data_IF_843558558132
#
_entry.id   IF_843558558132
#
_cell.length_a   1.000
_cell.length_b   1.000
_cell.length_c   1.000
_cell.angle_alpha   90.00
_cell.angle_beta   90.00
_cell.angle_gamma   90.00
#
_symmetry.space_group_name_H-M   'P 1'
#
loop_
_entity.id
_entity.type
_entity.pdbx_description
1 polymer ?
#
# COMPACT_ATOMS: atom_id res chain seq x y z
N UNK A 1 6.67 17.03 19.12
CA UNK A 1 5.99 16.47 18.95
C UNK A 1 5.12 16.09 17.70
N UNK A 2 5.11 15.11 16.82
CA UNK A 2 4.33 15.09 15.43
C UNK A 2 2.34 15.57 15.27
N UNK A 3 2.67 16.50 14.83
CA UNK A 3 0.93 16.36 14.71
C UNK A 3 0.18 15.46 13.68
N UNK A 4 -1.03 15.02 14.06
CA UNK A 4 -2.04 13.97 13.56
C UNK A 4 -1.89 14.28 12.14
N UNK A 5 -2.34 15.79 11.80
CA UNK A 5 -2.68 15.75 10.28
C UNK A 5 -1.52 15.37 9.80
N UNK A 6 -0.16 15.81 9.94
CA UNK A 6 1.23 15.25 9.23
C UNK A 6 1.40 13.31 9.20
N UNK A 7 0.73 13.29 10.56
CA UNK A 7 0.74 11.71 10.24
C UNK A 7 -0.26 11.10 9.33
N UNK A 8 -1.23 11.61 9.13
CA UNK A 8 -1.74 11.28 8.41
C UNK A 8 -1.42 11.20 6.81
N UNK A 9 -0.54 12.70 6.44
CA UNK A 9 -0.57 12.94 5.50
C UNK A 9 0.50 11.83 4.92
N UNK A 10 1.72 11.50 6.05
CA UNK A 10 2.60 10.42 5.81
C UNK A 10 2.02 8.89 5.63
N UNK A 11 1.14 8.78 6.02
CA UNK A 11 0.71 7.71 6.02
C UNK A 11 -0.03 7.13 4.73
N UNK A 12 -0.51 8.56 4.39
CA UNK A 12 -1.32 8.90 2.54
C UNK A 12 -0.06 8.28 1.43
N UNK A 13 1.14 8.71 2.00
CA UNK A 13 2.57 8.66 0.73
C UNK A 13 2.68 7.65 1.24
N UNK A 14 2.77 6.68 1.86
CA UNK A 14 2.83 5.29 2.30
C UNK A 14 2.00 4.24 1.80
N UNK A 15 0.59 4.12 1.33
CA UNK A 15 -0.50 3.88 0.80
C UNK A 15 -0.06 4.17 -0.76
N UNK A 16 -0.28 5.38 -1.15
CA UNK A 16 0.23 5.29 -2.49
C UNK A 16 1.28 4.73 -3.18
N UNK A 17 2.68 4.71 -2.41
CA UNK A 17 3.88 4.01 -2.65
C UNK A 17 3.24 2.77 -2.70
N UNK A 18 2.62 2.06 -1.85
CA UNK A 18 2.66 0.47 -1.75
C UNK A 18 1.65 0.21 -2.81
N UNK A 19 0.54 1.14 -2.97
CA UNK A 19 -0.24 0.63 -4.35
C UNK A 19 0.64 0.39 -5.85
N UNK A 20 1.58 1.65 -5.89
CA UNK A 20 2.22 1.68 -7.01
C UNK A 20 3.56 0.20 -7.01
N UNK A 21 3.90 0.05 -5.55
CA UNK A 21 4.74 -0.95 -5.66
C UNK A 21 4.06 -2.00 -6.32
N UNK A 22 3.15 -2.61 -5.94
CA UNK A 22 2.20 -3.78 -6.39
C UNK A 22 1.70 -3.91 -7.43
N UNK A 23 1.73 -2.60 -7.83
CA UNK A 23 1.16 -2.57 -9.56
C UNK A 23 2.10 -2.78 -10.55
N UNK A 24 3.72 -2.02 -10.11
CA UNK A 24 4.95 -2.46 -10.60
C UNK A 24 5.47 -4.19 -10.93
N UNK A 25 4.87 -5.10 -9.38
CA UNK A 25 5.16 -6.05 -9.13
C UNK A 25 4.21 -7.59 -10.37
N UNK A 26 2.72 -6.84 -10.36
CA UNK A 26 1.63 -7.84 -11.09
C UNK A 26 2.38 -7.28 -12.62
N UNK A 27 2.44 -6.05 -13.13
CA UNK A 27 3.21 -5.60 -14.77
C UNK A 27 4.36 -6.37 -14.64
N UNK A 28 5.18 -6.68 -14.08
CA UNK A 28 6.67 -7.21 -13.89
C UNK A 28 6.33 -9.04 -14.23
N UNK A 29 5.36 -8.93 -13.40
CA UNK A 29 5.01 -10.72 -13.46
C UNK A 29 4.39 -10.94 -14.84
N UNK A 30 3.89 -10.39 -15.29
CA UNK A 30 2.94 -10.35 -16.77
C UNK A 30 3.83 -10.29 -17.88
N UNK A 31 5.13 -9.60 -17.82
CA UNK A 31 6.20 -9.58 -18.34
C UNK A 31 7.07 -10.74 -18.39
N UNK A 32 6.88 -11.44 -17.94
CA UNK A 32 7.51 -12.47 -17.51
C UNK A 32 6.75 -13.63 -17.66
N UNK A 33 5.87 -13.07 -18.47
CA UNK A 33 4.97 -14.81 -18.59
C UNK A 33 3.90 -15.67 -17.26
N UNK A 34 4.39 -14.95 -16.38
CA UNK A 34 3.56 -15.87 -15.01
C UNK A 34 2.07 -15.90 -15.34
N UNK A 35 1.51 -16.47 -14.51
CA UNK A 35 0.33 -16.72 -14.47
C UNK A 35 -0.67 -16.85 -13.19
N UNK A 36 0.22 -16.57 -12.34
CA UNK A 36 -0.26 -16.63 -10.47
C UNK A 36 0.22 -15.08 -10.05
N UNK A 37 -0.16 -14.49 -9.24
CA UNK A 37 -0.28 -13.50 -8.64
C UNK A 37 0.64 -13.53 -7.59
N UNK A 38 2.41 -12.45 -8.19
CA UNK A 38 3.19 -12.80 -7.54
C UNK A 38 3.07 -12.62 -5.32
N UNK A 39 3.84 -13.82 -4.88
CA UNK A 39 3.68 -13.48 -3.11
C UNK A 39 3.94 -12.30 -2.51
N UNK A 40 4.75 -11.94 -3.12
CA UNK A 40 5.20 -10.41 -2.85
C UNK A 40 4.43 -9.12 -2.90
N UNK A 41 3.06 -9.25 -4.25
CA UNK A 41 2.49 -8.75 -4.01
C UNK A 41 1.29 -8.67 -3.32
N UNK A 42 1.07 -9.72 -2.89
CA UNK A 42 -0.23 -10.06 -1.89
C UNK A 42 0.25 -9.36 -0.58
N UNK A 43 1.14 -9.17 -0.27
CA UNK A 43 2.05 -8.99 0.97
C UNK A 43 1.72 -7.56 1.20
N UNK A 44 2.54 -6.87 -0.25
CA UNK A 44 2.20 -5.28 -0.29
C UNK A 44 0.90 -4.94 -0.22
N UNK A 45 -0.13 -5.69 -0.82
CA UNK A 45 -1.41 -5.07 -1.19
C UNK A 45 -1.85 -5.39 0.52
N UNK A 46 -1.61 -6.54 1.21
CA UNK A 46 -2.33 -6.48 2.34
C UNK A 46 -1.44 -5.44 3.44
N UNK A 47 -0.02 -5.26 3.30
CA UNK A 47 0.30 -4.41 3.92
C UNK A 47 -0.25 -2.76 3.75
N UNK A 48 -0.22 -2.57 2.52
CA UNK A 48 -1.76 -1.51 1.93
C UNK A 48 -2.72 -1.34 3.05
N UNK A 49 -4.09 -2.40 2.68
CA UNK A 49 -4.93 -2.36 3.43
C UNK A 49 -5.19 -2.16 5.16
N UNK A 50 -3.74 -2.60 5.27
CA UNK A 50 -3.54 -2.49 6.99
C UNK A 50 -3.36 -0.80 6.73
N UNK A 51 -2.59 0.06 6.09
CA UNK A 51 -2.28 1.26 6.22
C UNK A 51 -3.16 1.98 6.09
N UNK A 52 -4.62 1.58 5.21
CA UNK A 52 -5.65 1.93 5.09
C UNK A 52 -6.47 2.15 6.07
N UNK A 53 -6.39 1.26 6.87
CA UNK A 53 -7.37 0.85 8.20
C UNK A 53 -6.64 2.02 8.99
N UNK A 54 -5.21 1.70 9.35
CA UNK A 54 -4.92 2.84 9.82
C UNK A 54 -5.33 4.69 9.44
N UNK A 55 -5.42 4.72 8.51
CA UNK A 55 -5.84 6.14 7.98
C UNK A 55 -7.62 6.11 8.55
N UNK A 56 -8.08 5.49 7.87
CA UNK A 56 -9.70 5.10 7.98
C UNK A 56 -10.16 5.44 9.91
N UNK A 57 -9.31 4.84 10.33
CA UNK A 57 -9.50 5.16 12.21
C UNK A 57 -8.84 7.02 12.91
N UNK A 58 -7.98 7.43 12.10
CA UNK A 58 -7.22 8.50 12.65
C UNK A 58 -8.33 9.75 11.99
N UNK A 59 -8.89 9.80 10.96
CA UNK A 59 -9.55 10.09 10.40
C UNK A 59 -11.36 10.51 10.88
N UNK A 60 -11.08 9.57 12.01
CA UNK A 60 -12.30 9.41 12.69
C UNK A 60 -12.51 10.28 13.95
N UNK A 61 -11.57 10.31 14.23
CA UNK A 61 -11.13 11.21 15.15
C UNK A 61 -11.82 12.79 15.45
#
# INVERSE_FOLDING_TARGET
MRDIEEIISDLERVSEALNDAAMSLISEAIRNGEKERPPLEKKVSQARRAVDKALHILRAV
#
